data_IF_790670524811
#
_entry.id   IF_790670524811
#
_cell.length_a   1.000
_cell.length_b   1.000
_cell.length_c   1.000
_cell.angle_alpha   90.00
_cell.angle_beta   90.00
_cell.angle_gamma   90.00
#
_symmetry.space_group_name_H-M   'P 1'
#
loop_
_entity.id
_entity.type
_entity.pdbx_description
1 polymer ?
#
# COMPACT_ATOMS: atom_id res chain seq x y z
N UNK A 1 48.26 29.60 -31.76
CA UNK A 1 49.70 29.97 -31.25
C UNK A 1 49.63 31.95 -30.79
N UNK A 2 50.07 31.37 -29.49
CA UNK A 2 50.21 32.46 -28.65
C UNK A 2 49.13 32.53 -27.42
N UNK A 3 49.29 32.18 -25.88
CA UNK A 3 49.84 32.45 -24.68
C UNK A 3 49.87 33.75 -24.27
N UNK A 4 49.52 34.05 -23.74
CA UNK A 4 50.09 34.86 -21.91
C UNK A 4 49.24 34.91 -21.10
N UNK A 5 49.79 34.13 -19.85
CA UNK A 5 49.35 34.34 -18.06
C UNK A 5 50.05 35.82 -17.56
N UNK A 6 49.59 36.26 -17.39
CA UNK A 6 50.18 37.69 -16.39
C UNK A 6 49.86 37.98 -14.55
N UNK A 7 50.06 37.09 -13.79
CA UNK A 7 49.81 37.02 -11.96
C UNK A 7 50.27 38.49 -12.10
N UNK A 8 49.59 39.21 -11.06
CA UNK A 8 50.41 40.00 -10.33
C UNK A 8 49.72 40.52 -8.65
N UNK A 9 50.56 40.94 -7.73
CA UNK A 9 50.37 40.61 -6.55
C UNK A 9 49.60 41.43 -5.71
N UNK A 10 49.07 40.35 -4.56
CA UNK A 10 48.56 41.29 -3.04
C UNK A 10 48.98 42.44 -2.67
N UNK A 11 48.34 42.94 -2.10
CA UNK A 11 48.41 44.12 -0.95
C UNK A 11 47.35 44.43 0.14
N UNK A 12 47.51 43.82 1.37
CA UNK A 12 46.80 44.11 2.62
C UNK A 12 47.06 45.49 3.10
N UNK A 13 46.11 46.02 3.49
CA UNK A 13 46.46 46.86 4.30
C UNK A 13 45.08 47.32 5.11
N UNK A 14 45.02 46.79 6.38
CA UNK A 14 43.80 47.50 7.70
C UNK A 14 43.74 48.63 7.68
N UNK A 15 42.36 48.29 7.86
CA UNK A 15 41.87 49.67 8.97
C UNK A 15 41.51 51.13 8.94
N UNK A 16 40.64 51.88 10.06
CA UNK A 16 39.31 51.57 10.29
C UNK A 16 37.66 52.53 10.39
N UNK A 17 36.84 52.09 10.46
CA UNK A 17 35.86 53.36 11.26
C UNK A 17 35.04 54.39 10.76
N UNK A 18 33.71 54.05 10.84
CA UNK A 18 32.45 55.33 11.46
C UNK A 18 31.88 55.84 9.99
N UNK A 19 30.81 56.06 10.06
CA UNK A 19 29.66 56.42 9.97
C UNK A 19 29.37 57.42 9.12
N UNK A 20 27.68 56.76 8.90
CA UNK A 20 26.70 57.62 7.86
C UNK A 20 25.23 57.00 7.00
N UNK A 21 24.77 57.20 7.65
CA UNK A 21 23.17 57.08 7.03
C UNK A 21 22.34 57.06 5.80
N UNK A 22 22.29 55.33 5.18
CA UNK A 22 21.59 55.44 3.99
C UNK A 22 20.12 54.68 4.27
N UNK A 23 19.21 55.35 4.28
CA UNK A 23 17.91 55.24 3.99
C UNK A 23 17.38 53.90 2.75
N UNK A 24 16.81 53.13 3.71
CA UNK A 24 16.62 51.85 2.52
C UNK A 24 14.86 51.56 2.89
N UNK A 25 14.14 52.15 2.44
CA UNK A 25 12.87 51.50 2.61
C UNK A 25 12.88 50.22 2.26
N UNK A 26 11.50 49.68 3.08
CA UNK A 26 10.64 48.56 3.63
C UNK A 26 10.82 47.75 2.52
N UNK A 27 10.91 46.19 2.92
CA UNK A 27 10.19 44.67 2.46
C UNK A 27 9.86 43.71 3.51
N UNK A 28 8.60 43.78 3.83
CA UNK A 28 7.97 42.73 4.44
C UNK A 28 8.08 41.49 5.49
N UNK A 29 7.50 41.72 6.61
CA UNK A 29 7.37 40.97 7.74
C UNK A 29 7.29 39.47 7.32
N UNK A 30 7.85 38.47 7.22
CA UNK A 30 8.38 37.26 7.23
C UNK A 30 7.97 36.20 8.59
N UNK A 31 6.79 36.06 8.69
CA UNK A 31 6.10 35.37 9.64
C UNK A 31 7.33 34.13 10.40
N UNK A 32 7.62 34.29 11.50
CA UNK A 32 8.23 33.40 12.48
C UNK A 32 7.80 32.02 11.69
N UNK A 33 7.97 31.02 11.45
CA UNK A 33 7.91 29.18 11.58
C UNK A 33 8.10 29.05 12.84
N UNK A 34 7.54 28.40 13.71
CA UNK A 34 7.57 27.73 14.84
C UNK A 34 8.10 26.72 14.25
N UNK A 35 9.77 25.32 14.58
CA UNK A 35 10.24 24.36 13.99
C UNK A 35 9.43 23.48 15.36
N UNK A 36 8.30 23.52 15.00
CA UNK A 36 7.76 22.04 15.47
C UNK A 36 8.79 20.91 15.96
N UNK A 37 8.84 20.64 16.98
CA UNK A 37 9.83 19.38 17.26
C UNK A 37 9.22 17.87 16.62
N UNK A 38 9.90 17.86 14.86
CA UNK A 38 9.79 16.29 13.98
C UNK A 38 10.03 15.19 14.86
N UNK A 39 9.17 14.52 15.60
CA UNK A 39 9.19 13.06 16.28
C UNK A 39 10.08 12.36 15.51
N UNK A 40 11.48 11.15 16.18
CA UNK A 40 12.26 11.24 15.30
C UNK A 40 11.21 10.00 14.31
N UNK A 41 11.73 10.06 13.18
CA UNK A 41 10.97 8.45 12.18
C UNK A 41 12.37 7.53 12.76
N UNK A 42 11.62 6.54 13.70
CA UNK A 42 12.30 5.45 13.66
C UNK A 42 13.20 5.05 12.51
N UNK A 43 13.88 5.19 11.93
CA UNK A 43 14.79 3.81 11.24
C UNK A 43 14.83 2.33 11.79
N UNK A 44 14.24 1.94 10.42
CA UNK A 44 13.92 0.52 10.15
C UNK A 44 15.29 -0.12 10.72
N UNK A 45 15.63 -0.92 11.22
CA UNK A 45 17.02 -0.92 11.84
C UNK A 45 17.00 -2.50 11.59
N UNK A 46 17.34 -3.14 10.83
CA UNK A 46 17.48 -4.78 10.12
C UNK A 46 17.41 -5.13 11.09
N UNK A 47 16.06 -5.65 11.49
CA UNK A 47 15.61 -6.77 12.90
C UNK A 47 14.17 -7.45 12.52
N UNK A 48 14.24 -8.28 12.67
CA UNK A 48 12.60 -8.86 12.46
C UNK A 48 11.23 -8.47 12.86
N UNK A 49 10.35 -8.17 11.93
CA UNK A 49 9.09 -7.33 12.12
C UNK A 49 8.80 -7.96 13.84
N UNK A 50 8.41 -7.29 14.50
CA UNK A 50 7.54 -7.06 15.63
C UNK A 50 6.18 -7.53 15.60
N UNK A 51 5.57 -8.20 16.32
CA UNK A 51 4.10 -8.44 16.26
C UNK A 51 3.05 -7.56 16.22
N UNK A 52 3.70 -6.56 16.92
CA UNK A 52 3.03 -5.42 16.79
C UNK A 52 2.97 -4.70 15.50
N UNK A 53 4.04 -4.52 14.99
CA UNK A 53 4.62 -4.03 13.57
C UNK A 53 3.79 -4.59 12.77
N UNK A 54 3.45 -5.68 12.61
CA UNK A 54 3.00 -6.68 11.54
C UNK A 54 1.28 -7.04 11.55
N UNK A 55 0.88 -6.80 12.70
CA UNK A 55 -0.61 -6.54 13.28
C UNK A 55 -0.50 -5.28 12.44
N UNK A 56 -0.43 -4.01 12.80
CA UNK A 56 -0.66 -2.42 12.43
C UNK A 56 -0.35 -2.14 10.36
N UNK A 57 0.65 -2.85 10.66
CA UNK A 57 1.42 -3.05 8.41
C UNK A 57 -0.12 -3.90 7.98
N UNK A 58 -0.58 -5.09 8.35
CA UNK A 58 -1.49 -5.45 7.92
C UNK A 58 -3.20 -5.29 8.13
N UNK A 59 -3.59 -4.55 9.15
CA UNK A 59 -4.64 -4.10 9.34
C UNK A 59 -5.38 -3.22 8.28
N UNK A 60 -4.72 -2.30 6.98
CA UNK A 60 -6.04 -1.73 5.94
C UNK A 60 -6.08 -3.31 4.96
N UNK A 61 -5.27 -4.30 4.84
CA UNK A 61 -5.46 -4.88 3.39
C UNK A 61 -6.20 -6.79 4.50
N UNK A 62 -6.16 -6.65 5.79
CA UNK A 62 -6.36 -8.24 6.39
C UNK A 62 -8.10 -8.47 5.93
N UNK A 63 -8.88 -7.56 5.95
CA UNK A 63 -9.78 -8.03 5.69
C UNK A 63 -10.25 -7.95 4.24
N UNK A 64 -9.44 -7.76 3.47
CA UNK A 64 -9.90 -7.99 1.89
C UNK A 64 -9.68 -9.48 1.39
N UNK A 65 -10.85 -9.57 0.18
CA UNK A 65 -11.01 -10.84 -0.21
C UNK A 65 -9.91 -11.71 -0.78
N UNK A 66 -9.83 -12.77 -0.58
CA UNK A 66 -8.34 -13.53 -0.18
C UNK A 66 -7.39 -13.58 -1.54
N UNK A 67 -8.58 -13.91 -2.60
CA UNK A 67 -7.68 -13.85 -4.41
C UNK A 67 -7.32 -12.04 -4.14
N UNK A 68 -7.58 -11.54 -3.58
CA UNK A 68 -7.41 -9.81 -3.90
C UNK A 68 -5.84 -9.44 -3.26
N UNK A 69 -6.43 -10.38 -1.78
CA UNK A 69 -4.91 -9.86 -0.65
C UNK A 69 -3.83 -10.41 -1.40
N UNK A 70 -3.72 -12.04 -1.93
CA UNK A 70 -2.78 -12.97 -2.37
C UNK A 70 -2.06 -12.02 -3.41
N UNK A 71 -2.85 -11.24 -4.36
CA UNK A 71 -1.85 -10.31 -5.28
C UNK A 71 -0.93 -9.22 -4.50
N UNK A 72 -1.54 -8.58 -3.64
CA UNK A 72 -1.34 -7.06 -2.79
C UNK A 72 -0.11 -7.83 -2.10
N UNK A 73 0.29 -9.15 -1.73
CA UNK A 73 1.14 -9.31 -0.90
C UNK A 73 2.19 -9.70 -1.82
N UNK A 74 1.53 -10.74 -3.40
CA UNK A 74 3.09 -11.32 -3.93
C UNK A 74 3.58 -9.32 -4.51
N UNK A 75 2.62 -8.75 -4.62
CA UNK A 75 2.76 -7.44 -5.87
C UNK A 75 3.91 -6.10 -4.95
N UNK A 76 3.83 -6.34 -3.53
CA UNK A 76 4.44 -5.46 -2.71
C UNK A 76 5.90 -5.84 -2.61
N UNK A 77 6.43 -7.31 -3.22
CA UNK A 77 7.93 -7.19 -3.59
C UNK A 77 8.36 -6.83 -4.88
N UNK A 78 7.66 -6.39 -5.30
CA UNK A 78 7.72 -5.51 -7.00
C UNK A 78 7.54 -3.80 -6.73
N UNK A 79 7.99 -2.77 -6.03
CA UNK A 79 7.66 -1.94 -5.80
C UNK A 79 7.82 -1.27 -7.27
N UNK A 80 8.64 -1.12 -7.75
CA UNK A 80 9.01 -0.19 -9.09
C UNK A 80 8.02 -0.73 -9.78
N UNK A 81 7.50 -1.86 -10.13
CA UNK A 81 6.48 -2.51 -10.79
C UNK A 81 5.05 -1.94 -10.99
N UNK A 82 4.54 -1.94 -9.38
CA UNK A 82 3.55 -0.80 -8.71
C UNK A 82 3.21 0.18 -9.30
N UNK A 83 4.32 1.23 -8.92
CA UNK A 83 4.08 2.45 -9.94
C UNK A 83 4.04 2.64 -10.97
N UNK A 84 4.28 1.65 -11.87
CA UNK A 84 4.94 2.07 -13.30
C UNK A 84 3.29 1.60 -13.85
N UNK A 85 2.98 0.17 -13.03
CA UNK A 85 1.33 -0.44 -13.66
C UNK A 85 0.20 0.70 -12.79
N UNK A 86 0.75 1.78 -11.68
CA UNK A 86 -0.30 2.60 -11.13
C UNK A 86 -0.07 3.76 -12.29
N UNK A 87 1.28 4.38 -12.93
CA UNK A 87 0.95 5.01 -13.94
C UNK A 87 0.52 4.81 -15.39
N UNK A 88 0.39 3.29 -15.58
CA UNK A 88 0.10 3.06 -16.87
C UNK A 88 -1.87 3.05 -16.31
N UNK A 89 -2.42 2.60 -14.94
CA UNK A 89 -3.77 2.58 -14.90
C UNK A 89 -4.22 4.46 -15.32
N UNK A 90 -3.90 4.84 -14.24
CA UNK A 90 -3.85 6.61 -14.57
C UNK A 90 -4.24 6.96 -16.00
N UNK A 91 -3.34 6.66 -16.94
CA UNK A 91 -3.46 6.94 -18.23
C UNK A 91 -4.95 5.87 -19.44
N UNK A 92 -4.75 4.94 -18.41
CA UNK A 92 -5.27 4.03 -19.47
C UNK A 92 -7.15 3.74 -18.71
N UNK A 93 -7.66 5.02 -18.15
CA UNK A 93 -8.71 4.66 -16.94
C UNK A 93 -9.93 4.46 -17.43
N UNK A 94 -10.11 4.41 -19.07
CA UNK A 94 -11.50 3.94 -20.03
C UNK A 94 -11.29 2.40 -19.79
N UNK A 95 -10.38 1.75 -19.41
CA UNK A 95 -9.71 0.18 -19.20
C UNK A 95 -10.15 -0.54 -18.35
N UNK A 96 -11.10 -1.27 -17.83
CA UNK A 96 -11.87 -1.72 -16.64
C UNK A 96 -11.37 -3.15 -16.48
N UNK A 97 -11.38 -3.34 -14.83
CA UNK A 97 -11.64 -4.99 -14.49
C UNK A 97 -10.58 -6.17 -15.77
N UNK A 98 -11.07 -7.12 -16.03
CA UNK A 98 -10.49 -7.89 -16.74
C UNK A 98 -9.98 -7.33 -18.52
N UNK A 99 -10.73 -6.24 -19.51
CA UNK A 99 -9.81 -5.55 -20.28
C UNK A 99 -8.81 -4.91 -20.08
N UNK A 100 -8.38 -4.26 -19.00
CA UNK A 100 -7.36 -3.86 -18.20
C UNK A 100 -5.85 -4.29 -17.83
N UNK A 101 -6.67 -5.95 -17.68
CA UNK A 101 -5.45 -7.17 -17.48
C UNK A 101 -4.96 -7.65 -18.69
N UNK A 102 -5.92 -7.51 -19.62
CA UNK A 102 -5.25 -8.33 -21.21
C UNK A 102 -5.27 -7.10 -21.97
N UNK A 103 -5.06 -5.93 -21.81
CA UNK A 103 -4.15 -4.75 -22.42
C UNK A 103 -2.65 -4.71 -21.32
N UNK A 104 -2.28 -4.98 -20.51
CA UNK A 104 -1.30 -5.51 -19.92
C UNK A 104 -0.56 -6.66 -20.16
N UNK A 105 -0.87 -7.66 -20.75
CA UNK A 105 -0.96 -9.43 -20.93
C UNK A 105 0.79 -9.21 -21.10
N UNK A 106 0.85 -8.61 -22.47
CA UNK A 106 2.22 -8.45 -22.98
C UNK A 106 3.65 -7.61 -22.25
N UNK A 107 3.50 -6.66 -21.05
CA UNK A 107 4.06 -6.28 -20.27
C UNK A 107 4.77 -7.28 -19.53
N UNK A 108 6.49 -6.86 -19.00
CA UNK A 108 7.19 -7.38 -18.56
C UNK A 108 6.76 -7.77 -16.89
N UNK A 109 5.97 -7.79 -16.71
CA UNK A 109 5.50 -7.17 -15.02
C UNK A 109 4.93 -8.76 -14.17
N UNK A 110 5.05 -8.89 -12.74
CA UNK A 110 4.40 -9.89 -13.03
C UNK A 110 3.17 -10.25 -12.44
N UNK A 111 2.43 -11.45 -12.71
CA UNK A 111 1.50 -11.85 -12.74
C UNK A 111 0.56 -10.99 -11.87
N UNK A 112 1.20 -10.84 -10.48
CA UNK A 112 -0.21 -10.06 -9.53
C UNK A 112 -0.15 -8.85 -9.72
N UNK A 113 1.14 -8.22 -10.37
CA UNK A 113 0.69 -6.66 -10.81
C UNK A 113 0.15 -6.22 -11.84
N UNK A 114 0.15 -7.72 -12.72
CA UNK A 114 -0.77 -7.60 -14.37
C UNK A 114 -2.23 -7.63 -13.79
N UNK A 115 -2.37 -8.27 -12.59
CA UNK A 115 -3.91 -8.67 -11.56
C UNK A 115 -4.77 -7.58 -11.21
N UNK A 116 -3.59 -6.93 -10.61
CA UNK A 116 -3.67 -5.68 -9.64
C UNK A 116 -4.21 -4.26 -10.66
N UNK A 117 -3.92 -4.20 -12.14
CA UNK A 117 -4.89 -3.31 -12.85
C UNK A 117 -6.10 -2.96 -12.91
N UNK A 118 -6.68 -4.46 -13.32
CA UNK A 118 -7.93 -4.44 -12.58
C UNK A 118 -8.81 -3.15 -11.68
N UNK A 119 -7.68 -3.09 -10.51
CA UNK A 119 -7.85 -2.46 -9.21
C UNK A 119 -7.09 -0.92 -8.94
N UNK A 120 -7.60 0.01 -10.11
CA UNK A 120 -6.59 1.05 -9.97
C UNK A 120 -6.42 1.70 -8.39
N UNK A 121 -7.28 1.69 -7.97
CA UNK A 121 -7.46 2.40 -6.47
C UNK A 121 -6.28 1.32 -5.36
N UNK A 122 -5.97 -0.13 -5.48
CA UNK A 122 -5.25 -0.47 -5.04
C UNK A 122 -3.90 -0.03 -5.24
N UNK A 123 -3.31 -0.48 -6.91
CA UNK A 123 -1.99 0.34 -7.30
C UNK A 123 -2.21 1.68 -6.91
N UNK A 124 -2.76 2.09 -6.82
CA UNK A 124 -3.12 3.91 -6.03
C UNK A 124 -2.30 3.98 -4.84
N UNK A 125 -2.81 3.36 -3.65
CA UNK A 125 -2.71 3.25 -2.51
C UNK A 125 -1.17 2.80 -2.39
N UNK A 126 -0.86 1.77 -3.10
CA UNK A 126 0.47 1.42 -2.79
C UNK A 126 1.65 2.26 -3.62
N UNK A 127 1.21 2.72 -5.00
CA UNK A 127 1.78 3.36 -5.15
C UNK A 127 1.99 5.22 -4.54
N UNK A 128 1.13 5.80 -3.73
CA UNK A 128 1.37 6.44 -2.66
C UNK A 128 1.92 6.25 -1.67
N UNK A 129 1.96 5.29 -0.90
CA UNK A 129 2.56 4.90 0.04
C UNK A 129 3.77 3.82 0.00
N UNK A 130 4.60 4.34 -0.86
CA UNK A 130 6.04 3.21 -0.44
C UNK A 130 6.37 2.73 0.61
N UNK A 131 6.50 3.65 1.40
CA UNK A 131 7.23 3.17 2.29
C UNK A 131 6.23 1.93 3.23
N UNK A 132 5.31 1.82 2.94
CA UNK A 132 4.23 0.83 3.46
C UNK A 132 4.30 -0.19 2.12
N UNK A 133 4.31 -0.03 1.02
CA UNK A 133 4.24 -0.98 -0.01
C UNK A 133 5.86 -2.25 0.47
N UNK A 134 6.66 -1.13 0.38
CA UNK A 134 8.40 -2.15 0.73
C UNK A 134 7.96 -2.47 2.12
N UNK A 135 7.59 -2.02 3.10
CA UNK A 135 7.72 -2.79 4.56
C UNK A 135 7.11 -4.14 4.17
N UNK A 136 5.61 -4.30 4.04
CA UNK A 136 4.64 -5.10 3.20
C UNK A 136 5.80 -6.32 2.64
N UNK A 137 5.99 -5.54 1.51
CA UNK A 137 7.26 -6.68 0.65
C UNK A 137 8.19 -7.66 1.65
N UNK A 138 8.67 -6.46 2.53
CA UNK A 138 9.85 -7.05 2.96
C UNK A 138 9.55 -7.83 4.37
N UNK A 139 8.62 -8.21 4.56
CA UNK A 139 7.84 -8.85 6.14
C UNK A 139 7.81 -10.16 5.13
N UNK A 140 6.76 -10.24 3.93
CA UNK A 140 6.15 -11.33 3.51
C UNK A 140 7.51 -12.09 2.72
N UNK A 141 8.69 -11.31 2.19
CA UNK A 141 9.75 -12.51 2.10
C UNK A 141 10.38 -12.42 3.31
N UNK A 142 10.50 -11.80 4.84
CA UNK A 142 10.90 -12.40 5.66
C UNK A 142 10.25 -13.65 6.28
N UNK A 143 9.11 -13.26 6.22
CA UNK A 143 8.50 -14.57 7.23
C UNK A 143 7.22 -14.21 6.70
N UNK A 144 6.35 -14.92 5.97
CA UNK A 144 5.45 -15.23 5.04
C UNK A 144 4.40 -15.98 6.11
N UNK A 145 4.70 -16.79 7.04
CA UNK A 145 4.03 -17.36 7.95
C UNK A 145 3.51 -16.68 8.71
N UNK A 146 4.15 -15.66 9.42
CA UNK A 146 3.60 -14.75 10.42
C UNK A 146 2.82 -13.68 9.99
N UNK A 147 2.97 -13.29 9.05
CA UNK A 147 2.13 -12.55 8.01
C UNK A 147 0.80 -13.23 8.06
N UNK A 148 0.73 -14.28 7.54
CA UNK A 148 -0.17 -14.98 7.75
C UNK A 148 -1.23 -15.08 8.60
N UNK A 149 -0.70 -15.19 9.70
CA UNK A 149 -0.84 -15.63 10.83
C UNK A 149 -1.56 -14.05 11.66
N UNK A 150 -0.67 -13.23 10.97
CA UNK A 150 -1.36 -12.03 11.96
C UNK A 150 -2.53 -11.00 10.96
N UNK A 151 -2.78 -11.64 9.57
CA UNK A 151 -3.74 -11.64 9.41
C UNK A 151 -5.27 -12.14 9.81
N UNK A 152 -4.57 -13.27 10.36
CA UNK A 152 -6.25 -14.47 10.49
C UNK A 152 -6.03 -13.88 11.91
N UNK A 153 -5.72 -13.66 12.68
CA UNK A 153 -6.05 -12.99 14.38
C UNK A 153 -6.64 -11.38 13.64
N UNK A 154 -6.21 -10.53 12.55
CA UNK A 154 -6.89 -9.23 12.71
C UNK A 154 -8.46 -9.97 12.20
N UNK A 155 -8.33 -10.66 11.50
CA UNK A 155 -9.66 -11.22 11.02
C UNK A 155 -11.01 -11.97 12.16
N UNK A 156 -9.91 -12.56 12.94
CA UNK A 156 -10.51 -12.95 14.04
C UNK A 156 -11.18 -11.89 15.32
N UNK A 157 -10.42 -10.95 15.00
CA UNK A 157 -10.88 -9.65 15.99
C UNK A 157 -12.02 -8.66 15.20
N UNK A 158 -11.65 -8.49 14.11
CA UNK A 158 -12.93 -7.95 13.26
C UNK A 158 -14.03 -8.37 13.27
N UNK A 159 -14.07 -10.43 13.31
CA UNK A 159 -15.26 -11.14 13.30
C UNK A 159 -15.81 -10.94 14.92
N UNK A 160 -15.30 -11.03 15.55
CA UNK A 160 -15.46 -10.94 17.46
C UNK A 160 -15.86 -9.58 17.33
N UNK A 161 -15.68 -8.43 17.42
CA UNK A 161 -16.25 -6.84 17.41
C UNK A 161 -17.40 -6.92 16.51
N UNK A 162 -17.91 -8.11 15.81
CA UNK A 162 -19.28 -8.09 14.84
C UNK A 162 -18.71 -7.27 13.47
N UNK A 163 -18.14 -6.95 13.28
CA UNK A 163 -17.75 -6.05 12.46
C UNK A 163 -17.85 -6.80 10.96
N UNK A 164 -16.81 -7.96 10.88
CA UNK A 164 -16.70 -8.66 9.57
C UNK A 164 -17.82 -9.88 9.75
N UNK A 165 -18.66 -9.81 8.82
CA UNK A 165 -19.69 -10.77 8.22
C UNK A 165 -20.07 -10.85 6.98
N UNK A 166 -21.27 -12.11 6.83
CA UNK A 166 -21.57 -11.48 5.42
C UNK A 166 -22.41 -10.54 4.75
N UNK A 167 -22.27 -10.04 3.54
CA UNK A 167 -22.79 -9.08 3.18
C UNK A 167 -23.35 -9.28 1.23
N UNK A 168 -23.93 -8.25 1.01
CA UNK A 168 -24.04 -8.36 -0.85
C UNK A 168 -22.78 -8.45 -1.59
N UNK A 169 -21.55 -8.20 -0.90
CA UNK A 169 -20.53 -7.95 -1.53
C UNK A 169 -19.08 -9.32 -1.32
N UNK A 170 -18.99 -9.30 0.32
CA UNK A 170 -18.56 -10.41 0.74
C UNK A 170 -19.09 -11.50 1.33
N UNK A 171 -18.68 -12.85 0.99
CA UNK A 171 -19.03 -14.24 1.74
C UNK A 171 -17.81 -14.08 3.02
N UNK A 172 -18.27 -14.54 4.35
CA UNK A 172 -16.84 -15.04 5.18
C UNK A 172 -17.32 -16.48 5.69
N UNK A 173 -16.50 -17.14 4.97
CA UNK A 173 -16.54 -18.84 5.24
C UNK A 173 -15.47 -18.63 6.68
N UNK A 174 -16.22 -19.23 7.58
CA UNK A 174 -15.28 -19.61 8.67
C UNK A 174 -15.31 -21.52 8.84
N UNK A 175 -14.30 -21.42 8.52
CA UNK A 175 -13.68 -23.30 8.84
C UNK A 175 -13.03 -23.71 10.16
N UNK A 176 -12.94 -23.87 11.04
CA UNK A 176 -12.37 -24.65 12.28
C UNK A 176 -11.88 -23.08 12.98
N UNK A 177 -10.67 -22.89 12.88
CA UNK A 177 -9.81 -21.45 13.19
C UNK A 177 -9.60 -20.83 12.15
N UNK A 178 -10.08 -20.78 10.95
CA UNK A 178 -9.75 -20.30 9.60
C UNK A 178 -10.65 -19.22 9.39
N UNK A 179 -10.55 -17.96 8.53
CA UNK A 179 -11.95 -17.36 8.02
C UNK A 179 -11.40 -16.89 6.67
N UNK A 180 -12.27 -16.93 6.09
CA UNK A 180 -11.85 -16.92 4.23
C UNK A 180 -13.04 -15.74 3.95
N UNK A 181 -12.76 -15.16 3.48
CA UNK A 181 -13.13 -14.05 2.81
C UNK A 181 -13.13 -14.30 0.94
N UNK A 182 -14.20 -14.20 0.90
CA UNK A 182 -14.66 -14.65 -0.30
C UNK A 182 -15.52 -13.55 -1.13
N UNK A 183 -15.33 -13.19 -2.46
CA UNK A 183 -16.77 -12.28 -3.13
C UNK A 183 -17.69 -13.39 -3.11
N UNK A 184 -19.32 -12.37 -2.75
CA UNK A 184 -20.39 -12.83 -2.76
C UNK A 184 -20.75 -13.80 -3.97
N UNK A 185 -20.41 -13.03 -5.15
CA UNK A 185 -20.81 -12.94 -6.49
C UNK A 185 -19.31 -13.34 -7.48
N UNK A 186 -19.50 -14.90 -8.06
CA UNK A 186 -18.48 -15.52 -8.76
C UNK A 186 -17.69 -14.32 -9.96
N UNK A 187 -16.87 -14.20 -9.67
CA UNK A 187 -15.83 -12.76 -10.77
C UNK A 187 -16.28 -11.45 -10.42
N UNK A 188 -17.23 -11.45 -9.60
CA UNK A 188 -17.56 -9.63 -9.28
C UNK A 188 -16.49 -9.60 -7.92
N UNK A 189 -15.29 -8.39 -7.75
CA UNK A 189 -14.32 -8.46 -6.54
C UNK A 189 -15.33 -6.97 -6.48
N UNK A 190 -15.44 -6.55 -4.92
CA UNK A 190 -15.61 -5.47 -4.42
C UNK A 190 -14.52 -5.01 -3.34
N UNK A 191 -13.53 -4.08 -3.65
CA UNK A 191 -11.95 -3.46 -2.73
C UNK A 191 -13.18 -2.79 -1.44
N UNK A 192 -12.56 -3.21 -0.47
CA UNK A 192 -13.37 -2.88 0.45
C UNK A 192 -12.40 -1.92 1.60
N UNK A 193 -13.10 -0.46 1.69
CA UNK A 193 -12.07 0.53 2.64
C UNK A 193 -13.20 0.41 3.88
N UNK A 194 -12.15 0.62 5.17
CA UNK A 194 -13.00 0.82 6.23
C UNK A 194 -11.83 1.74 7.53
N UNK A 195 -12.39 1.91 8.40
CA UNK A 195 -12.04 2.16 9.40
C UNK A 195 -10.64 1.26 10.83
N UNK A 196 -9.90 1.22 10.24
CA UNK A 196 -8.77 0.39 11.24
C UNK A 196 -8.56 0.26 12.32
N UNK A 197 -9.11 1.76 13.27
CA UNK A 197 -9.14 1.95 14.76
C UNK A 197 -10.63 1.70 14.84
N UNK A 198 -11.51 1.16 14.02
CA UNK A 198 -12.71 0.83 14.63
C UNK A 198 -12.83 -0.57 14.37
N UNK A 199 -13.21 -1.18 13.30
CA UNK A 199 -13.24 -2.65 13.02
C UNK A 199 -12.47 -3.69 13.51
N UNK A 200 -11.68 -3.46 14.04
CA UNK A 200 -11.26 -4.34 14.68
C UNK A 200 -11.41 -4.43 16.74
N UNK A 201 -12.84 -3.43 16.63
CA UNK A 201 -13.20 -3.26 18.33
C UNK A 201 -11.55 -2.34 18.84
N UNK A 202 -11.53 -2.55 20.42
CA UNK A 202 -10.83 -1.92 20.85
C UNK A 202 -9.26 -2.30 20.57
N UNK A 203 -8.30 -1.33 19.97
CA UNK A 203 -7.13 -1.63 19.53
C UNK A 203 -5.84 -2.33 20.56
N UNK A 204 -5.25 -3.26 20.83
CA UNK A 204 -4.90 -4.07 21.93
C UNK A 204 -3.43 -3.47 22.18
N UNK A 205 -2.71 -2.67 20.56
CA UNK A 205 -1.06 -2.62 21.05
C UNK A 205 -1.37 -0.39 21.44
N UNK A 206 -1.35 -0.37 22.47
CA UNK A 206 -1.47 0.95 22.74
C UNK A 206 -0.64 1.87 22.01
N UNK A 207 0.92 1.81 21.98
CA UNK A 207 1.51 2.44 21.88
C UNK A 207 1.59 2.23 20.17
N UNK A 208 1.07 1.39 19.67
CA UNK A 208 1.45 1.07 17.61
C UNK A 208 0.18 0.83 17.27
N UNK A 209 -0.80 2.36 16.90
CA UNK A 209 -1.81 2.29 16.57
C UNK A 209 -1.74 1.25 15.06
N UNK A 210 -3.42 1.35 14.32
CA UNK A 210 -3.07 0.54 12.86
C UNK A 210 -2.65 1.52 12.24
N UNK A 211 -2.27 1.41 11.01
CA UNK A 211 -2.10 1.27 9.74
C UNK A 211 -3.64 2.20 9.48
N UNK A 212 -4.22 3.34 8.75
CA UNK A 212 -5.00 3.81 8.40
C UNK A 212 -4.81 4.25 7.23
N UNK A 213 -5.46 4.09 6.07
CA UNK A 213 -6.34 4.64 4.95
C UNK A 213 -7.03 5.43 4.64
N UNK A 214 -7.33 6.80 4.36
CA UNK A 214 -8.82 7.47 3.77
C UNK A 214 -8.97 7.15 2.88
N UNK A 215 -10.48 7.13 2.59
CA UNK A 215 -11.42 6.72 1.72
C UNK A 215 -10.90 8.01 0.49
N UNK A 216 -11.07 7.15 -0.80
CA UNK A 216 -10.84 8.10 -2.13
C UNK A 216 -12.69 8.78 -2.10
N UNK A 217 -12.56 9.32 -3.05
CA UNK A 217 -14.36 10.00 -3.49
C UNK A 217 -15.42 9.15 -3.90
N UNK A 218 -14.70 8.09 -4.52
CA UNK A 218 -15.32 6.98 -5.64
C UNK A 218 -15.78 6.03 -5.16
N UNK A 219 -15.66 5.84 -3.24
CA UNK A 219 -16.32 4.28 -2.93
C UNK A 219 -18.13 4.94 -3.01
N UNK A 220 -19.01 4.03 -3.32
CA UNK A 220 -20.47 4.14 -3.69
C UNK A 220 -21.24 3.58 -2.50
N UNK A 221 -20.91 2.20 -2.08
CA UNK A 221 -21.65 1.16 -1.51
C UNK A 221 -21.17 1.48 0.08
N UNK A 222 -22.45 1.72 0.90
CA UNK A 222 -21.70 1.55 2.43
C UNK A 222 -22.72 0.41 3.09
N UNK A 223 -21.98 -0.44 3.64
CA UNK A 223 -22.86 -1.62 4.59
C UNK A 223 -21.79 -1.92 5.88
N UNK A 224 -22.07 -1.46 6.98
CA UNK A 224 -21.61 -2.02 8.26
C UNK A 224 -20.55 -1.07 8.38
N UNK A 225 -19.78 -1.44 8.54
CA UNK A 225 -18.64 -0.79 9.13
C UNK A 225 -17.33 -0.63 7.75
N UNK A 226 -17.91 -0.81 6.67
CA UNK A 226 -17.20 -1.13 5.04
C UNK A 226 -18.42 0.00 4.52
N UNK A 227 -16.73 0.91 3.24
CA UNK A 227 -17.12 1.21 2.57
C UNK A 227 -16.74 0.21 1.38
N UNK A 228 -17.35 0.27 -0.05
CA UNK A 228 -16.50 -0.29 -0.80
C UNK A 228 -16.73 0.16 -2.38
N UNK A 229 -15.68 0.06 -2.80
CA UNK A 229 -15.30 0.32 -4.34
C UNK A 229 -16.48 0.17 -5.26
N UNK A 230 -16.34 0.55 -6.78
CA UNK A 230 -17.10 -0.13 -7.64
C UNK A 230 -16.88 -1.59 -8.05
N UNK A 231 -18.48 -2.15 -8.72
CA UNK A 231 -17.77 -3.54 -8.91
C UNK A 231 -16.52 -3.64 -9.95
N UNK A 232 -15.86 -4.98 -9.96
CA UNK A 232 -15.03 -5.01 -10.64
C UNK A 232 -15.07 -6.51 -11.32
N UNK A 233 -15.25 -6.80 -12.65
CA UNK A 233 -15.39 -7.86 -12.68
C UNK A 233 -14.13 -8.58 -13.86
N UNK A 234 -13.79 -9.93 -13.18
CA UNK A 234 -12.87 -10.49 -13.38
C UNK A 234 -12.29 -11.78 -14.35
N UNK A 235 -11.35 -11.55 -14.91
CA UNK A 235 -11.50 -13.29 -15.61
C UNK A 235 -10.96 -14.41 -15.03
N UNK A 236 -11.07 -15.96 -15.42
CA UNK A 236 -10.38 -16.82 -15.27
C UNK A 236 -9.34 -16.88 -14.78
N UNK A 237 -8.37 -16.09 -15.41
CA UNK A 237 -7.16 -16.10 -15.44
C UNK A 237 -6.80 -14.97 -14.18
N UNK A 238 -7.48 -14.42 -13.43
CA UNK A 238 -7.34 -13.67 -12.13
C UNK A 238 -6.95 -14.92 -11.17
N UNK A 239 -7.63 -15.56 -10.81
CA UNK A 239 -7.55 -16.62 -9.66
C UNK A 239 -6.25 -18.09 -9.77
N UNK A 240 -4.90 -17.11 -10.27
CA UNK A 240 -3.81 -17.82 -10.29
C UNK A 240 -2.73 -17.98 -8.80
N UNK A 241 -3.28 -16.98 -7.82
CA UNK A 241 -2.87 -16.86 -6.62
C UNK A 241 -4.17 -17.12 -5.72
N UNK A 242 -3.70 -17.90 -4.33
CA UNK A 242 -4.56 -18.06 -3.29
C UNK A 242 -4.15 -18.35 -1.88
N UNK A 243 -4.67 -17.43 -1.31
CA UNK A 243 -4.13 -17.68 0.59
C UNK A 243 -4.27 -18.98 1.20
N UNK A 244 -2.98 -20.09 1.54
CA UNK A 244 -3.29 -21.11 1.61
C UNK A 244 -3.14 -21.52 3.29
N UNK A 245 -4.27 -21.31 3.65
CA UNK A 245 -3.86 -20.44 5.19
C UNK A 245 -3.76 -21.87 6.50
N UNK A 246 -3.67 -23.12 5.91
CA UNK A 246 -2.97 -24.03 6.69
C UNK A 246 -1.87 -24.38 6.87
N UNK A 247 -0.93 -23.69 5.57
CA UNK A 247 0.44 -23.51 5.70
C UNK A 247 1.12 -22.85 5.92
N UNK A 248 -0.14 -21.74 6.02
CA UNK A 248 0.87 -20.29 6.43
C UNK A 248 0.85 -19.83 5.36
N UNK A 249 0.84 -19.86 3.65
CA UNK A 249 1.94 -19.20 2.60
C UNK A 249 0.68 -19.21 1.82
N UNK A 250 1.12 -18.33 0.97
CA UNK A 250 0.44 -17.66 -0.37
C UNK A 250 1.50 -18.83 -1.65
N UNK A 251 0.33 -19.54 -2.40
CA UNK A 251 0.80 -20.44 -3.27
C UNK A 251 0.08 -19.66 -4.88
N UNK A 252 1.00 -19.94 -5.70
CA UNK A 252 0.62 -19.61 -7.15
C UNK A 252 0.12 -20.91 -7.47
N UNK A 253 -0.95 -21.12 -8.62
CA UNK A 253 -2.11 -21.71 -9.00
C UNK A 253 -1.75 -21.74 -10.44
N UNK A 254 -0.85 -22.99 -10.53
CA UNK A 254 -0.48 -22.94 -12.16
C UNK A 254 -1.45 -23.39 -12.85
N UNK A 255 -2.25 -22.84 -13.64
CA UNK A 255 -3.45 -23.54 -14.92
C UNK A 255 -2.81 -24.04 -15.77
N UNK A 256 -1.63 -24.23 -16.31
CA UNK A 256 -1.37 -25.17 -17.30
C UNK A 256 -0.99 -26.45 -17.06
N UNK A 257 -2.10 -27.13 -16.53
CA UNK A 257 -2.08 -29.26 -16.51
C UNK A 257 -3.83 -28.95 -16.42
N UNK A 258 -4.53 -28.65 -17.77
CA UNK A 258 -5.31 -29.88 -18.69
C UNK A 258 -4.36 -30.06 -19.67
N UNK A 259 -3.69 -31.20 -19.50
CA UNK A 259 -3.40 -32.25 -20.97
C UNK A 259 -4.57 -32.62 -21.30
N UNK A 260 -5.33 -32.43 -22.25
CA UNK A 260 -6.27 -33.27 -22.78
C UNK A 260 -5.63 -34.56 -23.19
N UNK A 261 -6.44 -35.92 -22.25
CA UNK A 261 -6.31 -37.37 -22.93
C UNK A 261 -7.36 -37.71 -23.57
#
# INVERSE_FOLDING_TARGET
MKSSIRLILSFSLMAPVLGGCVTSKAYDQQPTRVYETVKPAQSVTSGSFSQQQLDSLLAPIALYPDSLLSHILIASTYPLEVVEAERWSRNNTRLQGEDAVKAVENQNWDPSIKALVAFPDVLKRMSEDLDWTQQLGDAFLEDEGRVMDSIQNLRDKAYASGHLKDTDHVKVVREERVIMIEPAVERVVYVPVYDTRVVYGPWWWNDYPPVYWHRYSHQVYFSGSFYWGPRVYIGPSFHFSSCHWSNRRVVIIDHHHHRDY
#
